data_IF_808963867781
#
_entry.id   IF_808963867781
#
_cell.length_a   1.000
_cell.length_b   1.000
_cell.length_c   1.000
_cell.angle_alpha   90.00
_cell.angle_beta   90.00
_cell.angle_gamma   90.00
#
_symmetry.space_group_name_H-M   'P 1'
#
loop_
_entity.id
_entity.type
_entity.pdbx_description
1 polymer ?
#
# COMPACT_ATOMS: atom_id res chain seq x y z
N UNK A 1 -1.30 -4.42 -8.28
CA UNK A 1 0.26 -3.61 -7.79
C UNK A 1 1.28 -3.39 -9.01
N UNK A 2 1.96 -4.49 -9.87
CA UNK A 2 2.41 -3.76 -10.87
C UNK A 2 1.48 -3.17 -11.85
N UNK A 3 0.55 -3.12 -12.31
CA UNK A 3 -0.31 -2.38 -12.91
C UNK A 3 0.02 -1.14 -12.53
N UNK A 4 -0.15 -0.39 -10.94
CA UNK A 4 -0.83 0.48 -10.31
C UNK A 4 0.90 0.96 -10.55
N UNK A 5 1.82 0.31 -10.73
CA UNK A 5 3.00 1.36 -10.72
C UNK A 5 3.47 1.41 -12.19
N UNK A 6 2.85 0.86 -13.37
CA UNK A 6 2.89 1.85 -14.56
C UNK A 6 1.99 2.78 -14.43
N UNK A 7 1.09 2.68 -13.57
CA UNK A 7 -0.05 4.05 -13.76
C UNK A 7 0.83 5.10 -13.14
N UNK A 8 1.75 5.01 -12.26
CA UNK A 8 1.86 6.14 -11.53
C UNK A 8 2.98 6.41 -12.66
N UNK A 9 4.01 5.35 -13.39
CA UNK A 9 4.92 6.24 -14.01
C UNK A 9 4.18 6.64 -15.39
N UNK A 10 3.22 5.90 -15.41
CA UNK A 10 2.54 6.89 -17.39
C UNK A 10 1.67 8.48 -16.67
N UNK A 11 1.07 8.27 -15.33
CA UNK A 11 0.80 10.10 -15.02
C UNK A 11 1.70 10.93 -14.96
N UNK A 12 3.02 10.32 -14.46
CA UNK A 12 3.97 10.82 -14.39
C UNK A 12 5.16 11.63 -15.56
N UNK A 13 4.73 10.86 -16.56
CA UNK A 13 5.17 10.68 -18.01
C UNK A 13 4.26 12.18 -17.97
N UNK A 14 2.55 11.85 -18.31
CA UNK A 14 2.18 13.13 -18.77
C UNK A 14 2.03 14.17 -18.07
N UNK A 15 2.55 14.30 -16.54
CA UNK A 15 2.32 15.68 -16.33
C UNK A 15 4.06 16.05 -16.66
N UNK A 16 4.83 15.30 -17.02
CA UNK A 16 5.96 15.81 -17.40
C UNK A 16 6.12 16.46 -18.69
N UNK A 17 5.41 16.17 -19.85
CA UNK A 17 4.38 17.06 -20.91
C UNK A 17 3.96 18.37 -20.50
N UNK A 18 3.79 18.56 -19.56
CA UNK A 18 2.79 19.91 -18.95
C UNK A 18 3.94 20.71 -18.56
N UNK A 19 4.88 20.42 -18.08
CA UNK A 19 5.92 21.34 -17.90
C UNK A 19 6.75 20.56 -16.04
N UNK A 20 7.63 21.97 -16.13
CA UNK A 20 8.78 21.36 -14.86
C UNK A 20 7.63 21.50 -13.80
N UNK A 21 6.88 22.61 -13.82
CA UNK A 21 6.49 23.37 -12.18
C UNK A 21 4.98 22.39 -12.15
N UNK A 22 4.09 21.94 -13.27
CA UNK A 22 3.20 20.49 -12.56
C UNK A 22 3.94 19.39 -12.22
N UNK A 23 5.22 19.08 -13.01
CA UNK A 23 5.85 17.89 -12.24
C UNK A 23 6.17 18.31 -10.55
N UNK A 24 6.64 19.51 -10.42
CA UNK A 24 6.92 19.56 -9.01
C UNK A 24 5.36 20.02 -8.22
N UNK A 25 4.22 20.13 -8.48
CA UNK A 25 3.47 20.26 -8.10
C UNK A 25 3.01 18.71 -8.23
N UNK A 26 2.85 17.88 -8.45
CA UNK A 26 2.60 16.21 -8.53
C UNK A 26 3.54 15.70 -7.71
N UNK A 27 4.73 15.89 -7.43
CA UNK A 27 5.46 15.32 -6.23
C UNK A 27 5.18 15.83 -4.89
N UNK A 28 4.68 16.91 -4.67
CA UNK A 28 4.07 17.26 -3.47
C UNK A 28 2.70 16.88 -3.20
N UNK A 29 1.74 16.25 -3.92
CA UNK A 29 0.69 15.75 -4.01
C UNK A 29 0.97 14.14 -3.95
N UNK A 30 1.72 13.69 -4.79
CA UNK A 30 1.61 12.11 -4.34
C UNK A 30 1.63 11.28 -2.70
N UNK A 31 2.46 11.80 -2.05
CA UNK A 31 2.14 10.82 -0.92
C UNK A 31 0.77 11.08 -0.17
N UNK A 32 0.65 12.30 -0.13
CA UNK A 32 -0.73 12.17 0.26
C UNK A 32 -1.77 11.24 -0.87
N UNK A 33 -1.72 11.00 -1.76
CA UNK A 33 -2.22 10.18 -3.15
C UNK A 33 -2.13 8.46 -2.36
N UNK A 34 -1.27 8.46 -2.07
CA UNK A 34 -0.32 7.28 -2.05
C UNK A 34 -1.05 6.85 -0.23
N UNK A 35 -0.75 7.60 0.74
CA UNK A 35 -1.12 7.48 1.70
C UNK A 35 -2.99 7.04 1.82
N UNK A 36 -3.91 7.35 1.06
CA UNK A 36 -4.75 7.14 0.67
C UNK A 36 -5.12 5.98 0.21
N UNK A 37 -4.18 5.52 -0.78
CA UNK A 37 -4.16 4.35 -0.89
C UNK A 37 -3.87 3.03 -0.42
N UNK A 38 -3.12 3.40 0.21
CA UNK A 38 -2.31 2.48 1.62
C UNK A 38 -3.47 2.43 2.76
N UNK A 39 -3.99 3.28 2.78
CA UNK A 39 -5.05 3.25 3.75
C UNK A 39 -6.15 2.64 3.49
N UNK A 40 -6.80 2.56 2.33
CA UNK A 40 -8.53 2.09 1.57
C UNK A 40 -8.28 0.94 1.81
N UNK A 41 -7.11 0.39 0.50
CA UNK A 41 -6.98 -0.80 0.03
C UNK A 41 -6.22 -1.55 0.73
N UNK A 42 -5.42 -1.17 1.26
CA UNK A 42 -4.45 -1.98 2.36
C UNK A 42 -4.88 -2.08 4.17
N UNK A 43 -4.92 -1.21 4.71
CA UNK A 43 -5.65 -1.01 5.86
C UNK A 43 -7.21 -1.53 6.28
N UNK A 44 -8.24 -0.48 5.58
CA UNK A 44 -8.98 -0.75 5.98
C UNK A 44 -9.65 -1.75 4.78
N UNK A 45 -9.62 -1.76 3.86
CA UNK A 45 -9.59 -3.05 3.29
C UNK A 45 -9.01 -4.47 3.84
N UNK A 46 -8.18 -4.72 4.44
CA UNK A 46 -7.64 -6.16 5.26
C UNK A 46 -8.41 -5.98 6.35
N UNK A 47 -8.80 -4.95 7.05
CA UNK A 47 -9.96 -5.19 7.89
C UNK A 47 -11.39 -5.82 7.15
N UNK A 48 -11.86 -5.55 6.34
CA UNK A 48 -13.47 -5.54 5.58
C UNK A 48 -13.53 -6.96 5.59
N UNK A 49 -11.99 -7.65 4.44
CA UNK A 49 -11.79 -8.46 4.29
C UNK A 49 -11.31 -9.93 5.59
N UNK A 50 -10.80 -9.59 6.32
CA UNK A 50 -10.58 -10.35 7.44
C UNK A 50 -12.24 -10.26 8.76
N UNK A 51 -13.26 -9.62 8.32
CA UNK A 51 -14.08 -9.47 9.18
C UNK A 51 -14.93 -10.77 8.26
N UNK A 52 -15.18 -10.45 6.89
CA UNK A 52 -16.09 -10.95 6.24
C UNK A 52 -15.73 -12.85 6.27
N UNK A 53 -14.01 -12.71 5.74
CA UNK A 53 -13.79 -14.11 5.58
C UNK A 53 -13.97 -15.15 6.77
N UNK A 54 -14.53 -14.37 7.91
CA UNK A 54 -14.19 -15.47 9.65
C UNK A 54 -15.17 -15.31 9.53
N UNK A 55 -16.64 -14.61 9.16
CA UNK A 55 -17.78 -14.79 9.16
C UNK A 55 -18.49 -16.11 8.43
N UNK A 56 -17.82 -15.96 6.95
CA UNK A 56 -18.01 -16.71 6.06
C UNK A 56 -17.38 -18.36 6.32
N UNK A 57 -16.19 -18.28 7.17
CA UNK A 57 -15.52 -19.29 7.89
C UNK A 57 -16.40 -19.87 8.69
N UNK A 58 -17.35 -19.30 9.75
CA UNK A 58 -17.82 -19.56 11.26
C UNK A 58 -19.42 -20.11 10.55
N UNK A 59 -19.57 -20.32 8.95
CA UNK A 59 -20.80 -20.20 8.26
C UNK A 59 -21.96 -19.25 8.74
N UNK A 60 -21.72 -17.97 9.15
CA UNK A 60 -22.62 -16.79 9.17
C UNK A 60 -22.26 -15.98 8.21
N UNK A 61 -23.46 -16.40 7.15
CA UNK A 61 -23.81 -15.65 6.00
C UNK A 61 -24.64 -14.49 6.56
N UNK A 62 -25.65 -14.28 7.24
CA UNK A 62 -26.47 -13.13 7.56
C UNK A 62 -25.49 -11.99 8.19
N UNK A 63 -24.78 -12.30 9.26
CA UNK A 63 -23.13 -11.59 9.63
C UNK A 63 -22.40 -10.98 8.21
N UNK A 64 -22.09 -11.87 7.08
CA UNK A 64 -20.73 -11.24 5.85
C UNK A 64 -21.62 -10.63 5.77
N UNK A 65 -22.99 -10.42 5.35
CA UNK A 65 -24.66 -9.72 4.53
C UNK A 65 -23.86 -8.42 5.26
N UNK A 66 -24.62 -8.71 6.54
CA UNK A 66 -24.71 -7.57 7.51
C UNK A 66 -22.99 -6.57 7.07
N UNK A 67 -22.08 -7.43 7.23
CA UNK A 67 -20.91 -6.72 7.26
C UNK A 67 -20.84 -5.99 5.79
N UNK A 68 -21.34 -6.18 4.53
CA UNK A 68 -20.87 -5.69 3.62
C UNK A 68 -21.65 -4.23 3.51
N UNK A 69 -22.60 -3.90 4.27
CA UNK A 69 -23.33 -2.83 4.39
C UNK A 69 -22.70 -1.95 5.44
N UNK A 70 -21.61 -2.00 6.69
CA UNK A 70 -20.96 -1.90 7.42
C UNK A 70 -19.36 -1.21 6.70
N UNK A 71 -18.87 -2.20 5.78
CA UNK A 71 -18.01 -1.70 5.03
C UNK A 71 -18.20 -0.35 4.01
N UNK A 72 -19.59 -0.53 3.52
CA UNK A 72 -20.10 0.64 2.53
C UNK A 72 -19.88 1.69 3.32
N UNK A 73 -20.70 1.99 4.91
CA UNK A 73 -21.02 3.08 5.31
C UNK A 73 -19.31 3.50 5.96
N UNK A 74 -18.46 2.62 6.35
CA UNK A 74 -17.22 3.46 6.35
C UNK A 74 -16.35 3.87 5.71
N UNK A 75 -16.66 3.18 4.23
CA UNK A 75 -15.90 3.94 3.21
C UNK A 75 -16.28 5.15 2.81
N UNK A 76 -17.71 5.33 2.81
CA UNK A 76 -18.06 6.17 2.46
C UNK A 76 -18.07 7.59 3.67
N UNK A 77 -17.79 7.33 4.84
CA UNK A 77 -17.87 8.02 6.11
C UNK A 77 -16.08 8.18 6.37
N UNK A 78 -14.85 7.55 5.76
CA UNK A 78 -14.10 8.07 5.37
C UNK A 78 -13.44 8.62 4.01
N UNK A 79 -13.92 8.15 2.86
CA UNK A 79 -13.94 9.07 2.13
C UNK A 79 -14.38 10.64 1.90
N UNK A 80 -15.42 10.60 2.67
CA UNK A 80 -16.24 12.27 2.97
C UNK A 80 -14.89 12.84 3.72
N UNK A 81 -14.68 12.40 4.54
CA UNK A 81 -13.59 13.10 5.95
C UNK A 81 -11.88 13.17 4.47
N UNK A 82 -11.85 12.58 3.86
CA UNK A 82 -10.62 13.18 3.18
C UNK A 82 -11.10 14.47 2.13
N UNK A 83 -12.16 13.87 1.47
CA UNK A 83 -13.29 15.25 0.80
C UNK A 83 -13.02 16.00 1.13
N UNK A 84 -13.63 16.10 2.71
CA UNK A 84 -14.04 17.52 3.45
C UNK A 84 -12.35 18.22 4.08
N UNK A 85 -11.75 17.36 4.09
CA UNK A 85 -10.33 17.79 4.86
C UNK A 85 -9.52 18.81 3.43
N UNK A 86 -9.24 18.19 2.19
CA UNK A 86 -8.77 18.35 1.67
C UNK A 86 -9.44 19.29 0.32
N UNK A 87 -10.51 19.59 0.50
CA UNK A 87 -11.11 20.61 0.37
C UNK A 87 -11.28 21.81 1.04
N UNK A 88 -11.03 21.69 2.67
CA UNK A 88 -11.19 22.87 3.17
C UNK A 88 -9.55 23.28 3.54
N UNK A 89 -8.64 22.56 3.97
CA UNK A 89 -7.81 22.58 4.14
C UNK A 89 -6.24 22.34 3.02
N UNK A 90 -6.78 21.74 1.85
CA UNK A 90 -5.35 21.36 0.98
C UNK A 90 -4.22 22.51 1.08
N UNK A 91 -4.19 23.94 0.82
CA UNK A 91 -3.67 24.79 0.56
C UNK A 91 -3.26 24.71 2.04
N UNK A 92 -3.29 24.76 3.01
CA UNK A 92 -2.22 24.97 4.42
C UNK A 92 -1.47 23.28 4.70
N UNK A 93 -2.15 22.58 4.28
CA UNK A 93 -1.47 20.93 4.51
C UNK A 93 -0.36 21.03 2.75
N UNK A 94 -0.34 21.69 2.13
CA UNK A 94 1.07 21.44 1.06
C UNK A 94 1.19 22.57 1.23
N UNK A 95 1.36 23.73 1.94
CA UNK A 95 2.37 25.14 2.05
C UNK A 95 3.25 24.11 3.19
N UNK A 96 2.82 23.38 4.41
CA UNK A 96 3.26 22.91 5.19
C UNK A 96 4.38 22.12 4.62
N UNK A 97 4.36 21.13 3.66
CA UNK A 97 4.96 20.03 3.49
C UNK A 97 5.97 20.58 2.66
N UNK A 98 6.14 22.18 2.20
CA UNK A 98 6.90 23.19 1.51
C UNK A 98 6.48 23.54 -0.07
N UNK A 99 5.16 23.37 -0.09
CA UNK A 99 4.38 23.59 -1.34
C UNK A 99 5.09 25.48 -1.64
N UNK A 100 5.20 26.01 -2.74
CA UNK A 100 5.12 27.43 -2.92
C UNK A 100 5.39 27.84 -4.66
N UNK A 101 4.49 28.96 -4.79
CA UNK A 101 4.16 29.49 -5.94
C UNK A 101 3.46 28.97 -6.51
N UNK A 102 3.70 28.80 -8.33
CA UNK A 102 3.22 28.10 -9.00
C UNK A 102 3.41 26.40 -8.58
N UNK A 103 4.16 26.00 -8.71
CA UNK A 103 4.42 24.57 -8.01
C UNK A 103 3.05 24.17 -7.05
N UNK A 104 2.46 25.14 -6.36
CA UNK A 104 1.62 25.19 -5.30
C UNK A 104 -0.26 24.68 -5.73
N UNK A 105 0.24 25.64 -6.82
CA UNK A 105 -0.97 26.16 -7.49
C UNK A 105 -1.29 24.67 -8.88
N UNK A 106 -0.66 24.26 -9.05
CA UNK A 106 -0.55 23.33 -9.75
C UNK A 106 -0.95 22.01 -8.89
N UNK A 107 -0.25 21.69 -7.39
CA UNK A 107 -0.86 20.90 -6.75
C UNK A 107 -1.93 21.00 -6.41
N UNK A 108 -2.78 22.16 -5.95
CA UNK A 108 -3.74 22.29 -5.58
C UNK A 108 -4.97 22.05 -6.85
N UNK A 109 -4.89 21.88 -8.08
CA UNK A 109 -5.49 22.19 -9.10
C UNK A 109 -5.68 20.44 -9.28
N UNK A 110 -4.53 19.79 -9.04
CA UNK A 110 -4.94 18.06 -9.13
C UNK A 110 -5.53 18.00 -7.72
N UNK A 111 -5.35 18.06 -6.32
CA UNK A 111 -5.41 17.84 -5.23
C UNK A 111 -6.73 17.69 -4.74
N UNK A 112 -7.36 18.79 -5.64
CA UNK A 112 -8.92 19.15 -5.67
C UNK A 112 -9.74 18.53 -6.46
N UNK A 113 -9.66 18.07 -7.33
CA UNK A 113 -10.10 16.99 -8.37
C UNK A 113 -9.95 15.49 -7.63
N UNK A 114 -8.69 15.09 -7.19
CA UNK A 114 -8.04 13.91 -6.66
C UNK A 114 -9.29 13.68 -5.31
N UNK A 115 -9.20 14.50 -4.80
CA UNK A 115 -9.51 14.32 -3.34
C UNK A 115 -11.22 14.69 -3.29
N UNK A 116 -12.06 15.07 -4.20
CA UNK A 116 -13.11 15.40 -4.28
C UNK A 116 -13.50 14.07 -4.96
N UNK A 117 -12.76 13.28 -5.84
CA UNK A 117 -13.64 11.55 -5.83
C UNK A 117 -13.10 10.73 -4.95
N UNK A 118 -12.53 10.62 -3.42
CA UNK A 118 -11.91 10.09 -2.79
C UNK A 118 -12.68 9.47 -2.46
N UNK A 119 -13.94 9.57 -2.12
CA UNK A 119 -15.29 8.56 -1.94
C UNK A 119 -15.44 7.72 -2.76
N UNK A 120 -14.84 7.46 -4.27
CA UNK A 120 -14.81 6.78 -5.35
C UNK A 120 -13.61 5.80 -4.97
N UNK A 121 -12.88 6.56 -4.66
CA UNK A 121 -11.43 5.35 -4.56
C UNK A 121 -11.79 4.58 -3.25
N UNK A 122 -12.38 4.99 -2.13
CA UNK A 122 -12.66 4.31 -1.29
C UNK A 122 -13.85 2.79 -1.26
N UNK A 123 -14.65 3.27 -1.74
CA UNK A 123 -16.20 2.37 -2.23
C UNK A 123 -15.12 1.55 -3.23
N UNK A 124 -14.30 1.80 -4.29
CA UNK A 124 -13.72 0.57 -4.76
C UNK A 124 -12.79 -0.45 -4.30
N UNK A 125 -12.04 0.33 -3.45
CA UNK A 125 -11.07 -0.40 -2.71
C UNK A 125 -12.02 -1.47 -1.80
N UNK A 126 -13.04 -0.87 -1.04
CA UNK A 126 -13.69 -1.54 0.14
C UNK A 126 -14.51 -2.74 -0.88
N UNK A 127 -15.73 -2.48 -2.00
CA UNK A 127 -16.11 -3.35 -2.92
C UNK A 127 -14.82 -4.45 -2.83
N UNK A 128 -14.13 -4.12 -3.76
CA UNK A 128 -12.91 -5.36 -3.86
C UNK A 128 -12.64 -5.86 -2.67
N UNK A 129 -12.17 -5.18 -1.73
CA UNK A 129 -12.12 -5.87 -0.28
C UNK A 129 -13.25 -6.83 0.52
N UNK A 130 -14.24 -6.73 -0.20
CA UNK A 130 -15.55 -7.54 -0.18
C UNK A 130 -15.34 -8.62 -0.78
N UNK A 131 -15.23 -8.50 -1.70
CA UNK A 131 -14.87 -9.63 -2.54
C UNK A 131 -13.74 -10.45 -2.71
N UNK A 132 -12.85 -9.95 -2.29
CA UNK A 132 -11.69 -10.62 -1.74
C UNK A 132 -11.90 -11.48 -0.37
N UNK A 133 -12.38 -10.97 0.87
CA UNK A 133 -13.05 -11.64 1.65
C UNK A 133 -13.76 -12.88 1.64
N UNK A 134 -14.97 -13.14 0.57
CA UNK A 134 -15.49 -14.20 0.24
C UNK A 134 -14.52 -15.08 -0.58
N UNK A 135 -13.23 -15.20 -1.12
CA UNK A 135 -12.12 -15.89 -1.92
C UNK A 135 -12.19 -15.66 -3.13
N UNK A 136 -13.09 -14.62 -3.91
CA UNK A 136 -13.40 -14.15 -5.13
C UNK A 136 -12.33 -13.26 -5.45
N UNK A 137 -10.76 -14.10 -5.60
CA UNK A 137 -10.00 -12.68 -6.18
C UNK A 137 -9.81 -12.57 -7.52
N UNK A 138 -10.80 -13.05 -8.61
CA UNK A 138 -10.55 -12.79 -10.07
C UNK A 138 -12.04 -11.82 -10.33
N UNK A 139 -12.30 -11.28 -9.77
CA UNK A 139 -13.26 -10.15 -9.82
C UNK A 139 -12.57 -8.87 -9.54
N UNK A 140 -12.40 -9.01 -8.12
CA UNK A 140 -11.80 -7.12 -7.92
C UNK A 140 -9.92 -7.22 -8.70
N UNK A 141 -9.40 -8.03 -9.33
CA UNK A 141 -8.01 -8.09 -10.19
C UNK A 141 -8.62 -7.87 -11.09
N UNK A 142 -9.57 -7.91 -11.76
CA UNK A 142 -9.82 -7.51 -13.06
C UNK A 142 -10.30 -6.32 -13.45
N UNK A 143 -11.10 -5.92 -12.48
CA UNK A 143 -11.93 -4.56 -12.03
C UNK A 143 -11.01 -3.80 -12.01
N UNK A 144 -9.95 -3.95 -10.68
CA UNK A 144 -8.80 -3.32 -10.69
C UNK A 144 -7.94 -3.02 -12.12
N UNK A 145 -7.63 -4.27 -12.60
CA UNK A 145 -6.66 -3.93 -14.29
C UNK A 145 -7.48 -2.72 -15.14
N UNK A 146 -8.38 -2.95 -15.18
CA UNK A 146 -9.68 -1.87 -15.94
C UNK A 146 -9.49 -0.74 -15.49
N UNK A 147 -9.80 -0.74 -14.07
CA UNK A 147 -9.34 0.61 -13.40
C UNK A 147 -7.49 1.55 -13.65
N UNK A 148 -6.73 0.62 -13.85
CA UNK A 148 -5.62 0.87 -14.40
C UNK A 148 -5.28 1.70 -15.80
N UNK A 149 -5.95 0.69 -16.35
CA UNK A 149 -6.04 0.77 -17.94
C UNK A 149 -6.81 2.08 -18.05
N UNK A 150 -8.19 2.46 -17.16
CA UNK A 150 -8.47 3.62 -18.09
C UNK A 150 -8.06 4.76 -17.22
N UNK A 151 -7.52 5.06 -15.90
CA UNK A 151 -6.98 5.75 -15.45
C UNK A 151 -5.77 5.87 -16.10
N UNK A 152 -5.17 5.45 -17.04
CA UNK A 152 -3.84 5.99 -17.78
C UNK A 152 -4.82 6.25 -19.44
N UNK A 153 -5.56 5.48 -19.92
CA UNK A 153 -5.89 6.46 -20.70
C UNK A 153 -6.91 7.88 -20.76
N UNK A 154 -7.82 7.51 -19.78
CA UNK A 154 -8.58 8.92 -19.71
C UNK A 154 -7.68 10.55 -18.82
N UNK A 155 -6.43 9.73 -17.73
CA UNK A 155 -6.01 10.86 -17.45
C UNK A 155 -4.95 11.38 -18.76
N UNK A 156 -4.64 10.66 -19.73
CA UNK A 156 -3.74 11.03 -21.08
C UNK A 156 -4.41 11.96 -21.99
N UNK A 157 -5.71 11.09 -21.97
CA UNK A 157 -6.86 12.52 -22.63
C UNK A 157 -7.08 13.73 -22.36
N UNK A 158 -7.50 13.68 -20.99
CA UNK A 158 -7.56 14.93 -20.46
C UNK A 158 -6.36 15.40 -19.84
N UNK A 159 -5.74 15.26 -19.36
CA UNK A 159 -4.57 15.99 -18.85
C UNK A 159 -4.24 16.48 -19.76
N UNK A 160 -3.60 15.91 -21.09
CA UNK A 160 -2.71 16.51 -22.37
C UNK A 160 -3.81 16.84 -23.63
N UNK A 161 -4.90 17.02 -23.42
CA UNK A 161 -5.58 17.19 -24.44
C UNK A 161 -5.78 16.47 -26.03
N UNK A 162 -5.86 15.23 -25.88
CA UNK A 162 -6.01 14.57 -27.51
C UNK A 162 -7.62 14.03 -27.85
N UNK A 163 -6.83 14.41 -29.10
CA UNK A 163 -8.30 14.90 -29.61
C UNK A 163 -9.27 15.99 -30.07
N UNK A 164 -10.40 15.78 -30.09
CA UNK A 164 -11.33 17.00 -30.03
C UNK A 164 -11.52 17.33 -28.27
N UNK A 165 -10.88 16.77 -27.40
CA UNK A 165 -10.85 17.20 -26.32
C UNK A 165 -9.68 18.00 -25.54
N UNK A 166 -10.17 19.55 -25.45
CA UNK A 166 -9.18 20.15 -24.49
C UNK A 166 -7.91 20.07 -23.58
N UNK A 167 -6.95 20.53 -23.47
CA UNK A 167 -5.99 20.17 -22.50
C UNK A 167 -6.42 20.42 -20.77
N UNK A 168 -6.83 20.44 -20.18
CA UNK A 168 -7.22 20.41 -18.45
C UNK A 168 -6.01 20.25 -17.89
N UNK A 169 -5.15 19.93 -18.11
CA UNK A 169 -3.62 20.09 -17.72
C UNK A 169 -3.59 19.15 -16.14
N UNK A 170 -3.15 20.21 -15.12
CA UNK A 170 -3.29 18.78 -13.68
C UNK A 170 -4.62 18.34 -13.40
N UNK A 171 -5.69 19.13 -13.20
CA UNK A 171 -7.64 18.72 -12.92
C UNK A 171 -7.73 17.67 -13.58
N UNK A 172 -7.33 17.63 -15.11
CA UNK A 172 -7.29 16.89 -16.10
C UNK A 172 -6.75 15.25 -15.98
N UNK A 173 -5.76 15.24 -15.54
CA UNK A 173 -5.03 14.25 -14.77
C UNK A 173 -5.88 13.56 -13.66
N UNK A 174 -5.86 13.99 -12.66
CA UNK A 174 -6.86 13.46 -11.83
C UNK A 174 -8.16 13.04 -12.13
N UNK A 175 -8.80 14.17 -12.77
CA UNK A 175 -10.35 13.71 -13.39
C UNK A 175 -10.73 12.34 -14.03
N UNK A 176 -9.08 12.01 -14.60
CA UNK A 176 -8.93 10.55 -15.11
C UNK A 176 -9.32 9.24 -14.63
N UNK A 177 -8.50 9.53 -13.34
CA UNK A 177 -7.95 9.21 -12.23
C UNK A 177 -9.74 8.37 -11.47
N UNK A 178 -9.99 9.92 -11.12
CA UNK A 178 -11.50 9.90 -10.59
C UNK A 178 -12.43 9.20 -11.23
N UNK A 179 -12.53 9.08 -12.44
CA UNK A 179 -13.56 8.73 -13.34
C UNK A 179 -13.57 7.32 -13.71
N UNK A 180 -12.12 6.43 -13.46
CA UNK A 180 -12.12 5.43 -13.74
C UNK A 180 -12.24 4.63 -12.07
N UNK A 181 -11.95 5.06 -11.24
CA UNK A 181 -12.40 4.55 -9.66
C UNK A 181 -13.75 4.69 -9.72
N UNK A 182 -14.81 5.76 -10.21
CA UNK A 182 -16.37 6.21 -10.31
C UNK A 182 -16.63 5.04 -10.75
N UNK A 183 -16.42 4.92 -12.18
CA UNK A 183 -16.87 3.63 -12.89
C UNK A 183 -16.75 2.25 -12.41
N UNK A 184 -15.58 2.09 -11.69
CA UNK A 184 -15.62 0.86 -10.91
C UNK A 184 -16.62 0.73 -9.83
N UNK A 185 -16.03 2.04 -9.17
CA UNK A 185 -17.68 1.58 -7.88
C UNK A 185 -19.00 1.30 -8.07
N UNK A 186 -19.98 2.58 -9.24
CA UNK A 186 -20.50 1.88 -9.88
C UNK A 186 -20.86 0.63 -10.20
N UNK A 187 -19.76 -0.04 -11.33
CA UNK A 187 -20.09 -1.41 -11.55
C UNK A 187 -20.19 -2.47 -10.25
N UNK A 188 -19.00 -2.35 -9.59
CA UNK A 188 -18.99 -2.69 -7.83
C UNK A 188 -19.92 -2.99 -7.49
N UNK A 189 -20.65 -1.79 -7.04
CA UNK A 189 -22.10 -1.76 -5.94
C UNK A 189 -23.36 -2.71 -6.85
N UNK A 190 -23.42 -2.57 -8.21
CA UNK A 190 -24.52 -3.23 -8.97
C UNK A 190 -24.25 -4.88 -8.84
N UNK A 191 -22.72 -5.00 -9.36
CA UNK A 191 -22.51 -6.82 -9.14
C UNK A 191 -22.59 -6.96 -7.29
N UNK A 192 -22.13 -6.61 -6.55
CA UNK A 192 -22.49 -6.63 -5.15
C UNK A 192 -24.31 -6.77 -5.15
N UNK A 193 -24.90 -6.19 -5.60
CA UNK A 193 -26.35 -6.74 -5.67
C UNK A 193 -26.70 -7.58 -6.77
N UNK A 194 -26.27 -7.47 -7.73
CA UNK A 194 -26.79 -9.18 -8.81
C UNK A 194 -26.32 -10.41 -7.89
N UNK A 195 -27.35 -11.34 -8.44
CA UNK A 195 -27.21 -12.91 -8.24
C UNK A 195 -25.64 -13.42 -7.90
N UNK A 196 -25.00 -12.77 -8.98
CA UNK A 196 -23.88 -13.33 -9.21
C UNK A 196 -22.45 -13.00 -7.88
N UNK A 197 -22.91 -12.21 -7.44
CA UNK A 197 -22.13 -12.19 -5.70
C UNK A 197 -22.57 -13.13 -4.90
N UNK A 198 -21.41 -13.63 -3.85
CA UNK A 198 -22.04 -14.98 -3.20
C UNK A 198 -22.30 -13.49 -1.46
N UNK A 199 -22.27 -12.74 -1.71
CA UNK A 199 -22.66 -11.45 -0.90
C UNK A 199 -23.64 -10.33 -1.46
N UNK A 200 -24.86 -9.81 -0.76
CA UNK A 200 -25.25 -9.20 -1.40
C UNK A 200 -25.46 -7.63 -0.27
N UNK A 201 -25.17 -6.61 -0.95
CA UNK A 201 -25.34 -5.51 -0.61
C UNK A 201 -26.92 -5.24 -0.16
N UNK A 202 -27.12 -5.22 0.86
CA UNK A 202 -28.20 -4.98 1.63
C UNK A 202 -28.60 -3.99 2.74
N UNK A 203 -29.22 -2.83 2.59
CA UNK A 203 -29.42 -1.69 3.28
C UNK A 203 -31.03 -2.23 4.28
N UNK A 204 -31.79 -3.32 4.15
CA UNK A 204 -32.06 -3.75 5.13
C UNK A 204 -31.39 -4.14 6.74
N UNK A 205 -30.02 -4.22 6.58
CA UNK A 205 -29.19 -5.18 7.54
C UNK A 205 -29.47 -4.35 8.79
N UNK A 206 -29.50 -4.42 9.88
CA UNK A 206 -29.54 -3.64 11.07
C UNK A 206 -27.83 -3.15 11.10
N UNK A 207 -27.67 -1.94 11.36
CA UNK A 207 -27.04 -1.46 12.35
C UNK A 207 -25.94 -1.75 13.20
N UNK A 208 -24.78 -2.03 13.83
CA UNK A 208 -24.37 -2.80 14.68
C UNK A 208 -23.18 -2.15 14.87
N UNK A 209 -22.98 -1.94 16.26
CA UNK A 209 -21.53 -1.36 16.74
C UNK A 209 -20.61 -2.57 16.51
N UNK A 210 -20.90 -3.50 17.26
CA UNK A 210 -19.78 -5.01 17.26
C UNK A 210 -19.61 -4.72 16.06
N UNK A 211 -20.24 -5.06 14.50
CA UNK A 211 -19.66 -4.84 13.29
C UNK A 211 -18.75 -4.04 13.30
N UNK A 212 -19.09 -2.78 12.99
CA UNK A 212 -18.48 -1.89 12.87
C UNK A 212 -17.09 -1.70 13.49
N UNK A 213 -16.58 -2.18 14.65
CA UNK A 213 -15.48 -2.02 15.48
C UNK A 213 -14.75 -3.70 14.89
N UNK A 214 -15.50 -4.54 14.58
CA UNK A 214 -15.42 -6.02 13.96
C UNK A 214 -13.97 -5.32 12.60
N UNK A 215 -14.42 -4.52 11.89
CA UNK A 215 -13.40 -3.87 10.60
C UNK A 215 -12.58 -2.99 11.33
N UNK A 216 -13.52 -2.15 12.28
CA UNK A 216 -12.47 -0.79 12.36
C UNK A 216 -10.96 -1.35 13.24
N UNK A 217 -11.62 -2.26 13.95
CA UNK A 217 -10.23 -2.86 15.18
C UNK A 217 -9.01 -3.15 14.33
N UNK A 218 -9.49 -3.86 13.05
CA UNK A 218 -8.25 -4.38 12.23
C UNK A 218 -7.62 -3.51 11.25
N UNK A 219 -8.74 -2.91 10.91
CA UNK A 219 -8.71 -1.48 9.43
C UNK A 219 -7.76 -0.67 10.53
N UNK A 220 -8.02 0.11 11.68
CA UNK A 220 -7.05 0.58 12.42
C UNK A 220 -5.76 0.74 13.15
N UNK A 221 -6.16 -0.62 13.57
CA UNK A 221 -4.42 -1.14 13.48
C UNK A 221 -3.51 -1.09 12.62
N UNK A 222 -3.88 -1.93 11.19
CA UNK A 222 -3.50 -2.22 9.78
C UNK A 222 -2.89 -0.37 9.25
N UNK A 223 -4.27 0.65 9.76
CA UNK A 223 -3.29 1.92 9.46
C UNK A 223 -2.45 2.54 9.95
N UNK A 224 -1.93 2.18 11.37
CA UNK A 224 -0.71 2.43 12.00
C UNK A 224 0.55 1.99 11.24
N UNK A 225 0.38 0.64 11.08
CA UNK A 225 1.58 0.32 9.75
C UNK A 225 1.56 0.87 8.94
N UNK A 226 0.61 1.13 8.22
CA UNK A 226 0.63 2.12 6.81
C UNK A 226 1.45 3.43 7.13
N UNK A 227 1.15 4.15 7.84
CA UNK A 227 1.63 5.12 8.75
C UNK A 227 3.38 5.11 9.01
N UNK A 228 3.66 4.24 9.42
CA UNK A 228 4.87 3.86 10.28
C UNK A 228 5.90 3.48 8.56
N UNK A 229 5.28 2.53 7.95
CA UNK A 229 6.02 2.54 6.73
C UNK A 229 6.06 3.97 5.54
N UNK A 230 5.36 5.21 5.50
CA UNK A 230 5.44 6.14 5.03
C UNK A 230 6.20 6.98 5.93
N UNK A 231 6.58 6.77 7.62
CA UNK A 231 7.46 7.64 7.68
C UNK A 231 8.68 7.37 8.13
N UNK A 232 8.72 5.61 7.70
CA UNK A 232 10.54 4.68 7.71
C UNK A 232 10.97 5.59 6.40
N UNK A 233 10.10 5.79 5.26
CA UNK A 233 10.47 6.36 3.83
C UNK A 233 11.11 7.62 3.92
N UNK A 234 10.42 8.76 4.87
CA UNK A 234 10.44 9.58 4.65
C UNK A 234 11.93 9.85 5.61
N UNK A 235 12.17 9.43 6.90
CA UNK A 235 12.92 9.53 7.63
C UNK A 235 14.14 8.35 6.75
N UNK A 236 14.07 7.51 6.47
CA UNK A 236 15.50 7.26 5.78
C UNK A 236 15.62 8.10 4.67
N UNK A 237 14.74 8.42 3.73
CA UNK A 237 15.38 9.34 2.66
C UNK A 237 16.11 10.61 3.18
N UNK A 238 15.05 10.88 4.01
CA UNK A 238 15.87 12.65 4.81
C UNK A 238 17.54 11.74 5.43
N UNK A 239 17.97 11.01 6.25
CA UNK A 239 18.80 10.87 6.87
C UNK A 239 19.77 10.37 5.76
N UNK A 240 19.46 9.24 4.47
CA UNK A 240 20.27 9.08 3.46
C UNK A 240 20.67 10.65 2.78
N UNK A 241 20.48 11.70 2.81
CA UNK A 241 20.47 12.59 2.11
C UNK A 241 21.94 13.40 2.64
N UNK A 242 22.48 13.07 4.31
CA UNK A 242 23.26 13.10 5.22
C UNK A 242 24.56 12.99 4.49
N UNK A 243 24.71 11.67 4.16
CA UNK A 243 25.83 11.12 3.39
C UNK A 243 25.99 11.27 1.68
N UNK A 244 25.60 12.10 1.13
CA UNK A 244 25.82 12.83 0.44
C UNK A 244 25.20 11.90 -1.14
N UNK A 245 25.27 13.08 -2.24
CA UNK A 245 24.39 12.85 -3.63
C UNK A 245 24.32 11.27 -4.23
N UNK A 246 25.88 10.63 -4.01
CA UNK A 246 25.90 8.98 -4.32
C UNK A 246 25.38 8.06 -3.70
N UNK A 247 25.15 8.29 -2.27
CA UNK A 247 24.69 7.51 -1.34
C UNK A 247 23.31 7.77 -1.46
N UNK A 248 22.86 8.82 -1.80
CA UNK A 248 21.30 8.77 -1.76
C UNK A 248 20.93 8.28 -3.23
N UNK A 249 21.60 8.48 -4.38
CA UNK A 249 21.29 8.16 -5.46
C UNK A 249 21.13 6.59 -5.67
N UNK A 250 22.03 6.07 -4.85
CA UNK A 250 22.11 4.48 -4.48
C UNK A 250 20.83 3.74 -4.02
N UNK A 251 20.62 4.38 -2.80
CA UNK A 251 19.65 4.15 -2.26
C UNK A 251 18.32 4.26 -3.07
N UNK A 252 18.24 5.08 -3.54
CA UNK A 252 17.09 5.32 -4.76
C UNK A 252 16.75 4.18 -5.59
N UNK A 253 17.84 3.93 -5.92
CA UNK A 253 18.16 2.72 -7.40
C UNK A 253 17.59 0.84 -6.41
N UNK A 254 17.66 1.54 -5.07
CA UNK A 254 17.80 0.10 -4.41
C UNK A 254 16.30 -0.15 -4.09
N UNK A 255 15.41 1.34 -3.72
CA UNK A 255 14.24 0.81 -3.47
C UNK A 255 13.34 1.18 -4.34
N UNK A 256 13.63 1.27 -5.69
CA UNK A 256 12.91 1.13 -7.02
C UNK A 256 12.90 -0.36 -7.13
N UNK A 257 14.02 -1.46 -6.65
CA UNK A 257 14.27 -2.58 -6.78
C UNK A 257 12.13 -3.14 -5.72
N UNK A 258 13.16 -2.56 -4.66
CA UNK A 258 11.75 -2.70 -3.42
C UNK A 258 10.24 -2.52 -3.95
N UNK A 259 10.26 -1.65 -4.59
CA UNK A 259 9.03 -1.41 -4.89
C UNK A 259 8.37 -2.42 -6.16
N UNK A 260 9.37 -3.23 -6.68
CA UNK A 260 8.86 -4.32 -7.34
C UNK A 260 8.75 -5.41 -6.51
N UNK A 261 9.56 -5.78 -5.69
CA UNK A 261 9.41 -6.88 -4.58
C UNK A 261 8.13 -6.89 -3.72
N UNK A 262 7.99 -5.69 -3.49
CA UNK A 262 6.54 -5.58 -2.16
C UNK A 262 5.13 -6.23 -3.05
N UNK A 263 4.85 -5.98 -4.77
CA UNK A 263 3.89 -5.98 -4.78
C UNK A 263 3.54 -8.23 -4.67
N UNK A 264 4.69 -8.52 -5.05
CA UNK A 264 5.22 -10.08 -5.10
C UNK A 264 4.57 -10.65 -3.86
N UNK A 265 5.51 -10.18 -2.72
CA UNK A 265 5.01 -10.26 -1.15
C UNK A 265 3.33 -10.20 -1.00
N UNK A 266 2.74 -8.72 -1.64
CA UNK A 266 1.30 -8.72 -1.58
C UNK A 266 0.63 -9.51 -2.16
N UNK A 267 0.62 -10.32 -3.05
CA UNK A 267 -0.27 -11.45 -4.23
C UNK A 267 -0.34 -12.72 -3.16
N UNK A 268 0.92 -13.08 -2.55
CA UNK A 268 1.03 -14.19 -1.38
C UNK A 268 0.17 -13.80 -0.07
N UNK A 269 0.30 -12.28 0.42
CA UNK A 269 -0.20 -11.75 1.32
C UNK A 269 -1.64 -11.63 1.55
N UNK A 270 -2.08 -10.87 0.78
CA UNK A 270 -3.40 -10.63 0.59
C UNK A 270 -4.32 -12.15 -0.27
N UNK A 271 -3.77 -13.12 -0.74
CA UNK A 271 -4.32 -14.29 -0.86
C UNK A 271 -4.66 -14.93 0.67
N UNK A 272 -3.64 -14.75 1.61
CA UNK A 272 -3.12 -15.94 2.60
C UNK A 272 -4.36 -15.13 3.88
N UNK A 273 -4.78 -13.79 3.40
CA UNK A 273 -5.30 -13.27 4.52
C UNK A 273 -7.02 -13.97 4.83
N UNK A 274 -7.79 -13.64 3.54
CA UNK A 274 -9.02 -14.75 3.46
C UNK A 274 -9.43 -15.87 4.08
N UNK A 275 -7.90 -16.99 3.42
CA UNK A 275 -8.01 -17.96 3.21
C UNK A 275 -8.00 -18.48 4.96
N UNK A 276 -6.80 -17.55 5.69
CA UNK A 276 -6.78 -17.49 7.68
C UNK A 276 -7.85 -17.25 8.51
N UNK A 277 -8.88 -16.16 7.37
CA UNK A 277 -10.13 -15.76 7.96
C UNK A 277 -10.76 -16.66 8.23
N UNK A 278 -11.04 -17.57 6.97
CA UNK A 278 -12.02 -18.45 7.25
C UNK A 278 -11.67 -19.60 8.04
N UNK A 279 -10.55 -20.26 7.60
CA UNK A 279 -9.89 -21.45 8.49
C UNK A 279 -9.70 -20.85 10.09
N UNK A 280 -10.32 -19.74 10.72
CA UNK A 280 -10.41 -19.56 12.39
C UNK A 280 -11.84 -19.31 12.07
N UNK A 281 -12.63 -18.92 11.27
CA UNK A 281 -13.86 -18.64 11.29
C UNK A 281 -14.60 -20.50 11.31
N UNK A 282 -14.16 -21.26 10.91
CA UNK A 282 -14.22 -22.54 11.39
C UNK A 282 -13.21 -23.30 12.44
N UNK A 283 -13.06 -22.56 12.84
CA UNK A 283 -12.31 -22.93 14.22
C UNK A 283 -11.20 -23.86 13.85
N UNK A 284 -10.56 -24.17 12.88
CA UNK A 284 -9.70 -24.74 11.70
C UNK A 284 -8.10 -23.71 12.33
N UNK A 285 -7.77 -23.70 13.79
CA UNK A 285 -6.56 -22.91 14.09
C UNK A 285 -5.49 -23.61 12.97
N UNK A 286 -5.35 -24.78 13.18
CA UNK A 286 -3.93 -25.38 12.62
C UNK A 286 -3.73 -25.11 11.23
N UNK A 287 -5.21 -25.50 10.20
CA UNK A 287 -5.18 -24.91 8.84
C UNK A 287 -4.47 -23.66 8.83
N UNK A 288 -5.29 -22.73 9.54
CA UNK A 288 -4.78 -21.54 10.17
C UNK A 288 -3.25 -21.06 9.40
N UNK A 289 -2.84 -21.43 10.81
CA UNK A 289 -1.09 -21.90 10.81
C UNK A 289 -0.34 -22.20 9.76
N UNK A 290 -0.78 -23.04 8.84
CA UNK A 290 -0.52 -23.95 8.09
C UNK A 290 -0.04 -22.76 6.71
N UNK A 291 -1.73 -22.03 6.10
CA UNK A 291 -1.58 -21.66 5.77
C UNK A 291 -0.59 -20.53 5.69
N UNK A 292 -0.57 -19.30 6.44
CA UNK A 292 0.05 -18.49 7.18
C UNK A 292 1.62 -18.59 6.76
N UNK A 293 2.29 -20.11 7.35
CA UNK A 293 3.64 -20.41 7.06
C UNK A 293 3.82 -20.55 5.65
N UNK A 294 3.24 -21.39 5.06
CA UNK A 294 2.89 -21.83 3.72
C UNK A 294 3.34 -20.45 2.76
N UNK A 295 2.09 -19.67 2.98
CA UNK A 295 2.19 -18.36 1.99
C UNK A 295 3.66 -17.63 2.08
N UNK A 296 3.90 -17.34 4.06
CA UNK A 296 4.92 -16.70 4.11
C UNK A 296 6.16 -16.93 3.80
N UNK A 297 6.22 -18.62 3.71
CA UNK A 297 7.67 -18.75 3.52
C UNK A 297 7.80 -19.34 1.71
N UNK A 298 6.65 -19.54 1.31
CA UNK A 298 7.01 -19.17 -0.36
C UNK A 298 7.13 -17.63 -0.53
N UNK A 299 6.38 -16.73 -0.18
CA UNK A 299 7.20 -15.70 -0.44
C UNK A 299 8.45 -15.02 -0.06
N UNK A 300 8.80 -15.49 0.89
CA UNK A 300 10.23 -14.96 1.99
C UNK A 300 11.36 -16.23 0.84
N UNK A 301 10.79 -16.81 0.11
CA UNK A 301 11.56 -17.80 -0.46
C UNK A 301 11.68 -17.22 -1.82
N UNK A 302 11.25 -17.34 -2.60
CA UNK A 302 10.86 -16.08 -4.10
C UNK A 302 11.41 -14.68 -4.00
N UNK A 303 10.87 -14.15 -2.98
CA UNK A 303 12.15 -12.98 -2.54
C UNK A 303 13.45 -12.56 -2.22
N UNK A 304 13.60 -13.53 -1.46
CA UNK A 304 15.12 -13.89 -0.51
C UNK A 304 15.85 -14.38 -1.98
N UNK A 305 15.60 -15.45 -2.61
CA UNK A 305 16.00 -15.45 -4.36
C UNK A 305 16.85 -14.42 -5.06
N UNK A 306 15.70 -13.18 -5.50
CA UNK A 306 15.65 -12.33 -6.07
C UNK A 306 16.73 -11.08 -5.38
N UNK A 307 16.56 -11.16 -4.02
CA UNK A 307 17.72 -10.70 -3.20
C UNK A 307 18.96 -11.20 -3.46
N UNK A 308 19.33 -12.23 -3.09
CA UNK A 308 20.59 -12.91 -3.02
C UNK A 308 20.95 -12.92 -5.02
N UNK A 309 20.07 -12.78 -6.06
CA UNK A 309 20.52 -12.35 -6.99
C UNK A 309 21.46 -11.23 -6.80
N UNK A 310 20.82 -10.07 -6.97
CA UNK A 310 20.77 -8.81 -6.95
C UNK A 310 22.45 -8.64 -5.89
N UNK A 311 22.39 -9.07 -4.57
CA UNK A 311 23.47 -9.14 -3.89
C UNK A 311 24.47 -9.89 -4.85
N UNK A 312 24.77 -11.01 -5.26
CA UNK A 312 25.92 -11.77 -6.07
C UNK A 312 26.18 -11.03 -7.20
N UNK A 313 24.92 -10.47 -8.27
CA UNK A 313 25.27 -9.57 -9.32
C UNK A 313 24.51 -8.10 -9.63
N UNK A 314 25.18 -7.29 -8.39
CA UNK A 314 24.20 -6.01 -8.55
C UNK A 314 24.18 -4.84 -9.76
N UNK A 315 25.22 -5.59 -10.39
CA UNK A 315 25.08 -4.47 -11.88
C UNK A 315 24.11 -5.07 -12.44
N UNK A 316 23.07 -6.46 -12.43
CA UNK A 316 22.59 -6.41 -13.27
C UNK A 316 21.14 -5.74 -13.39
N UNK A 317 21.04 -4.82 -12.00
CA UNK A 317 20.08 -3.76 -11.56
C UNK A 317 20.39 -2.44 -12.20
N UNK A 318 21.07 -2.08 -11.78
CA UNK A 318 22.54 -1.07 -10.82
C UNK A 318 22.46 -0.30 -12.50
N UNK A 319 23.42 -0.69 -13.42
CA UNK A 319 23.45 -0.48 -15.06
C UNK A 319 22.43 0.05 -15.37
N UNK A 320 21.01 -0.59 -15.31
CA UNK A 320 20.18 -0.08 -15.88
C UNK A 320 19.76 1.71 -15.65
N UNK A 321 20.66 1.82 -14.69
CA UNK A 321 20.14 3.67 -14.13
C UNK A 321 21.33 4.33 -14.27
N UNK A 322 22.65 4.13 -14.10
CA UNK A 322 23.97 4.97 -14.50
C UNK A 322 25.35 3.88 -14.47
N UNK A 323 26.21 4.50 -14.69
CA UNK A 323 27.64 4.51 -15.33
C UNK A 323 27.95 5.09 -14.22
N UNK A 324 28.07 5.91 -13.70
CA UNK A 324 28.54 7.01 -12.15
C UNK A 324 29.58 5.15 -11.81
N UNK A 325 30.81 5.47 -11.42
CA UNK A 325 31.39 4.22 -10.70
C UNK A 325 31.15 4.27 -9.14
N UNK A 326 31.13 5.70 -8.39
CA UNK A 326 30.83 5.52 -7.22
C UNK A 326 29.42 5.65 -6.58
N UNK A 327 28.35 5.80 -7.28
CA UNK A 327 26.80 5.42 -7.74
C UNK A 327 26.76 4.08 -7.70
N UNK A 328 27.41 3.16 -8.36
CA UNK A 328 27.70 1.37 -8.41
C UNK A 328 28.20 1.22 -7.37
N UNK A 329 29.27 1.31 -7.15
CA UNK A 329 29.90 1.38 -5.79
C UNK A 329 29.11 1.17 -4.50
N UNK A 330 28.11 2.30 -4.36
CA UNK A 330 27.72 2.53 -2.86
C UNK A 330 26.24 1.76 -2.99
N UNK A 331 26.02 1.24 -4.66
CA UNK A 331 24.37 0.59 -4.92
C UNK A 331 24.84 -0.97 -4.61
N UNK A 332 26.17 -1.23 -5.67
CA UNK A 332 26.38 -3.02 -4.81
C UNK A 332 26.87 -3.31 -3.43
N UNK A 333 26.73 -1.70 -2.80
CA UNK A 333 27.38 -2.06 -1.08
C UNK A 333 25.56 -1.91 -0.27
N UNK A 334 24.57 -1.35 -0.87
CA UNK A 334 23.64 -1.49 -1.03
C UNK A 334 22.83 -3.29 -0.46
N UNK A 335 23.12 -3.54 -1.81
CA UNK A 335 22.32 -4.81 -1.96
C UNK A 335 23.01 -6.18 -1.33
N UNK A 336 24.41 -5.88 -1.06
CA UNK A 336 25.39 -6.65 -0.38
C UNK A 336 24.55 -6.91 1.50
N UNK A 337 24.16 -5.76 1.42
CA UNK A 337 23.97 -5.45 3.30
C UNK A 337 22.45 -5.64 2.89
N UNK A 338 21.32 -5.09 2.16
CA UNK A 338 19.61 -5.67 2.37
C UNK A 338 19.27 -6.50 1.35
N UNK A 339 19.97 -6.83 0.38
CA UNK A 339 19.53 -8.06 -0.46
C UNK A 339 19.48 -9.57 0.17
N UNK A 340 20.05 -9.82 0.92
CA UNK A 340 20.05 -10.84 2.21
C UNK A 340 19.10 -10.85 2.57
N UNK A 341 18.43 -9.77 3.43
CA UNK A 341 17.61 -9.12 3.88
C UNK A 341 15.52 -9.13 3.45
N UNK A 342 16.01 -9.07 1.94
CA UNK A 342 14.96 -9.00 1.50
C UNK A 342 13.35 -10.14 2.03
N UNK A 343 13.87 -11.44 2.08
CA UNK A 343 13.46 -12.90 2.26
C UNK A 343 12.83 -12.50 3.74
N UNK A 344 13.58 -12.51 5.14
CA UNK A 344 13.09 -11.45 6.08
C UNK A 344 11.91 -10.51 5.91
N UNK A 345 11.97 -9.01 5.23
CA UNK A 345 11.10 -8.56 4.96
C UNK A 345 9.93 -9.05 4.81
N UNK A 346 10.03 -9.93 3.38
CA UNK A 346 8.82 -10.73 2.47
C UNK A 346 8.12 -11.57 3.80
N UNK A 347 9.06 -12.51 4.47
CA UNK A 347 8.21 -12.87 5.53
C UNK A 347 7.26 -12.47 6.24
N UNK A 348 7.89 -11.25 6.80
CA UNK A 348 7.13 -10.33 8.30
C UNK A 348 5.92 -9.92 7.68
N UNK A 349 6.18 -9.78 6.28
CA UNK A 349 4.65 -8.84 5.34
C UNK A 349 4.08 -9.67 5.06
N UNK A 350 4.10 -10.83 4.88
CA UNK A 350 3.35 -12.39 4.33
C UNK A 350 2.07 -12.55 5.89
N UNK A 351 3.07 -12.59 6.96
CA UNK A 351 2.89 -12.87 8.12
C UNK A 351 1.82 -11.76 8.60
N UNK A 352 1.96 -10.65 8.51
CA UNK A 352 1.47 -9.43 9.03
C UNK A 352 -0.15 -9.91 8.33
N UNK A 353 -0.15 -10.10 6.72
CA UNK A 353 -1.55 -10.05 6.26
C UNK A 353 -2.27 -11.33 6.85
N UNK A 354 -1.54 -12.46 7.22
CA UNK A 354 -2.07 -13.92 7.58
C UNK A 354 -2.86 -13.02 9.15
N UNK A 355 -2.02 -12.61 9.93
CA UNK A 355 -1.86 -11.72 11.03
C UNK A 355 -3.52 -11.03 11.13
N UNK A 356 -3.94 -10.35 9.96
CA UNK A 356 -4.70 -9.55 9.73
C UNK A 356 -5.97 -10.29 9.19
N UNK A 357 -5.94 -11.14 8.59
CA UNK A 357 -6.92 -12.59 8.22
C UNK A 357 -7.46 -12.57 9.69
N UNK A 358 -6.49 -12.99 11.05
CA UNK A 358 -6.93 -13.43 11.96
C UNK A 358 -7.46 -12.24 13.12
N UNK A 359 -7.39 -11.60 12.68
CA UNK A 359 -7.23 -10.16 13.46
C UNK A 359 -6.78 -9.75 14.65
N UNK A 360 -5.42 -10.58 14.91
CA UNK A 360 -4.09 -10.26 15.75
C UNK A 360 -3.49 -9.54 15.22
N UNK A 361 -3.32 -8.34 15.24
CA UNK A 361 -2.43 -7.64 14.32
C UNK A 361 -1.23 -7.00 15.19
N UNK A 362 -1.62 -6.89 16.88
CA UNK A 362 -0.55 -6.37 17.88
C UNK A 362 0.45 -6.72 17.70
N UNK A 363 1.19 -7.77 17.29
CA UNK A 363 2.77 -8.31 17.30
C UNK A 363 3.30 -7.81 16.18
N UNK A 364 2.76 -7.68 14.63
CA UNK A 364 3.53 -7.74 13.53
C UNK A 364 3.43 -6.10 13.44
N UNK A 365 2.00 -5.04 14.36
CA UNK A 365 2.20 -3.92 14.43
C UNK A 365 3.73 -3.48 15.01
N UNK A 366 3.53 -3.60 16.74
CA UNK A 366 4.77 -3.54 17.32
C UNK A 366 6.43 -4.15 16.85
N UNK A 367 6.02 -5.03 15.63
CA UNK A 367 7.50 -5.41 15.08
C UNK A 367 7.82 -4.37 14.05
N UNK A 368 7.02 -3.47 13.11
CA UNK A 368 7.02 -2.49 12.82
C UNK A 368 7.41 -1.55 13.44
N UNK A 369 7.03 -1.12 14.53
CA UNK A 369 7.24 0.12 15.55
C UNK A 369 9.29 -0.27 15.48
N UNK A 370 9.20 -1.60 16.15
CA UNK A 370 10.48 -1.49 15.81
C UNK A 370 11.96 -1.41 15.32
N UNK A 371 11.31 -1.65 13.87
CA UNK A 371 11.97 -1.11 12.99
C UNK A 371 11.99 0.03 12.29
N UNK A 372 11.13 1.01 12.88
CA UNK A 372 10.91 2.29 12.58
C UNK A 372 11.75 3.14 13.92
N UNK A 373 11.63 2.71 14.82
CA UNK A 373 12.61 2.77 16.26
C UNK A 373 13.80 2.81 15.86
N UNK A 374 14.33 1.98 15.36
CA UNK A 374 15.51 1.22 15.28
C UNK A 374 16.47 2.43 14.09
N UNK A 375 15.56 1.77 13.01
CA UNK A 375 16.19 2.64 11.52
C UNK A 375 15.86 4.44 12.26
N UNK A 376 15.02 4.90 12.48
CA UNK A 376 15.15 6.56 13.25
C UNK A 376 16.26 6.45 13.87
N UNK A 377 16.17 5.86 15.28
CA UNK A 377 16.99 6.23 16.87
C UNK A 377 19.00 6.10 16.16
N UNK A 378 18.86 4.81 15.55
CA UNK A 378 20.15 4.68 14.68
C UNK A 378 20.43 5.33 14.12
N UNK A 379 19.69 5.50 12.62
CA UNK A 379 20.19 6.48 12.12
C UNK A 379 20.79 8.18 12.15
N UNK A 380 19.53 8.50 13.21
CA UNK A 380 20.05 9.76 14.04
C UNK A 380 21.46 10.12 14.47
N UNK A 381 21.52 8.90 15.20
CA UNK A 381 22.94 8.59 16.20
C UNK A 381 24.05 8.05 14.66
N UNK A 382 23.76 7.60 13.97
CA UNK A 382 25.24 7.49 12.84
C UNK A 382 25.94 8.77 12.31
N UNK A 383 24.38 10.17 12.02
CA UNK A 383 24.64 10.85 11.34
C UNK A 383 25.53 11.30 11.99
N UNK A 384 24.94 12.20 13.64
CA UNK A 384 25.72 12.59 14.39
C UNK A 384 27.04 11.87 14.95
N UNK A 385 27.50 10.91 14.64
CA UNK A 385 28.53 9.90 15.05
C UNK A 385 29.68 9.93 13.81
N UNK A 386 29.60 11.10 12.70
CA UNK A 386 29.82 10.75 11.05
C UNK A 386 29.95 9.00 11.26
N UNK A 387 29.23 8.42 11.01
CA UNK A 387 28.78 7.21 10.39
C UNK A 387 28.76 7.12 9.22
N UNK A 388 28.95 5.96 8.08
CA UNK A 388 29.41 6.04 7.05
C UNK A 388 27.82 5.10 6.18
N UNK A 389 27.79 5.68 5.34
CA UNK A 389 26.12 5.32 4.35
C UNK A 389 26.47 3.19 4.40
N UNK A 390 27.60 2.44 4.45
CA UNK A 390 27.91 1.30 4.93
C UNK A 390 26.99 0.74 5.87
N UNK A 391 27.41 1.60 7.52
CA UNK A 391 26.23 1.51 8.32
C UNK A 391 24.79 1.99 8.24
N UNK A 392 24.80 3.00 7.62
CA UNK A 392 22.65 2.95 7.96
C UNK A 392 22.30 2.39 6.71
N UNK A 393 23.14 1.26 5.60
CA UNK A 393 22.35 0.11 4.78
C UNK A 393 22.66 -0.83 5.54
N UNK A 394 23.46 -1.40 6.75
CA UNK A 394 23.61 -2.44 7.50
C UNK A 394 22.18 -2.33 8.75
N UNK A 395 22.20 -0.79 9.13
CA UNK A 395 21.10 -0.90 10.06
C UNK A 395 19.63 -1.05 9.75
N UNK A 396 19.71 -0.10 8.36
CA UNK A 396 18.24 -0.53 7.38
C UNK A 396 18.05 -1.84 7.31
N UNK A 397 19.17 -2.95 7.26
CA UNK A 397 19.26 -4.48 7.09
C UNK A 397 18.38 -5.18 8.25
N UNK A 398 19.61 -4.52 9.22
CA UNK A 398 19.40 -4.93 10.69
C UNK A 398 17.62 -5.01 10.70
N UNK A 399 16.89 -3.61 10.84
CA UNK A 399 15.58 -3.21 10.55
C UNK A 399 14.73 -4.54 10.32
N UNK A 400 15.05 -4.75 8.68
CA UNK A 400 13.82 -5.97 8.08
C UNK A 400 14.54 -7.19 8.75
N UNK A 401 15.41 -7.88 9.10
CA UNK A 401 15.49 -8.90 9.84
C UNK A 401 14.58 -8.71 10.97
N UNK A 402 15.24 -7.88 11.92
CA UNK A 402 13.64 -7.80 13.22
C UNK A 402 12.69 -7.64 13.01
N UNK A 403 12.26 -7.06 11.73
CA UNK A 403 11.00 -6.95 11.44
C UNK A 403 10.48 -8.30 10.99
N UNK A 404 10.85 -9.36 10.23
CA UNK A 404 10.51 -10.19 10.11
C UNK A 404 10.57 -11.64 11.10
N UNK A 405 11.66 -11.32 12.03
CA UNK A 405 11.92 -12.44 12.93
C UNK A 405 10.91 -12.24 14.13
N UNK A 406 10.90 -10.39 14.66
CA UNK A 406 9.55 -10.41 15.80
C UNK A 406 8.28 -10.95 14.77
N UNK A 407 7.86 -10.15 13.57
CA UNK A 407 6.37 -10.41 13.43
C UNK A 407 6.42 -12.32 13.29
N UNK A 408 7.37 -13.30 13.42
CA UNK A 408 7.16 -14.33 13.05
C UNK A 408 7.21 -14.97 14.38
N UNK A 409 8.01 -14.15 15.29
CA UNK A 409 8.14 -14.97 16.72
C UNK A 409 6.41 -14.46 17.27
N UNK A 410 6.22 -13.64 17.19
CA UNK A 410 4.94 -13.20 17.39
C UNK A 410 3.44 -13.47 17.06
N UNK A 411 3.27 -14.53 15.87
CA UNK A 411 2.48 -15.43 15.09
C UNK A 411 2.69 -16.91 15.24
N UNK A 412 3.76 -17.17 15.85
CA UNK A 412 4.60 -18.66 16.79
C UNK A 412 3.68 -18.64 17.99
N UNK A 413 3.93 -17.83 18.67
CA UNK A 413 3.62 -17.14 20.42
C UNK A 413 2.20 -17.15 20.39
N UNK A 414 1.45 -16.11 19.65
CA UNK A 414 0.51 -15.83 19.31
C UNK A 414 -0.51 -17.20 19.47
N UNK A 415 -2.10 -17.59 20.41
CA UNK A 415 -3.27 -18.23 20.14
C UNK A 415 -3.61 -17.66 19.44
N UNK A 416 -3.60 -18.53 18.28
CA UNK A 416 -5.04 -18.13 17.58
C UNK A 416 -6.43 -18.33 17.59
N UNK A 417 -6.42 -19.76 18.81
CA UNK A 417 -7.75 -20.09 19.26
C UNK A 417 -8.38 -18.27 19.88
N UNK A 418 -9.56 -18.73 19.86
CA UNK A 418 -11.18 -17.76 20.77
C UNK A 418 -10.55 -17.32 21.87
#
# INVERSE_FOLDING_TARGET
>A
MTASAMVTIAETWYVGQLGLLPLAGMALVFPMVMLQQMLSAGSMGGGISSAISRALGANDTPKANALVLHATLIALGIGLFFTLIFLLFSRPIFTAIGGQGEALEHCLDYAQIAFLGAVSIWLTNSFASVLRGTGNMRTPSKVLLLVCVGQVALSGILGLGLGPIPSFGMAGVAAGTVTAYSTSAIYLFFYLRSSRSLLNLSFTSPLSRGLFLDILKVGGMSSLSSLQTVAAIVIVTSLMSSFGPEALAAYGIGTRLEFLLVPITFAFGVACLPMVGMALGANLVQRAKQVAWSGALLSSVLVGCIGLLVCFWPGIWTELFTSNPLVLSYTALYFQWIGPCYGFFALGLCLYFASQGAGKLLGPVLAGTFRLCLVAAGGIWLTHNNGTAAEMFSLIAAGMVGYGLLTALSVYKVSWAR
#
